data_IF_673817446007
#
_entry.id   IF_673817446007
#
_cell.length_a   1.000
_cell.length_b   1.000
_cell.length_c   1.000
_cell.angle_alpha   90.00
_cell.angle_beta   90.00
_cell.angle_gamma   90.00
#
_symmetry.space_group_name_H-M   'P 1'
#
loop_
_entity.id
_entity.type
_entity.pdbx_description
1 polymer ?
#
# COMPACT_ATOMS: atom_id res chain seq x y z
N UNK A 1 -7.70 -15.62 5.44
CA UNK A 1 -5.74 -15.21 4.42
C UNK A 1 -6.21 -14.36 3.30
N UNK A 2 -5.82 -13.15 2.89
CA UNK A 2 -6.00 -12.49 1.62
C UNK A 2 -4.40 -12.63 0.92
N UNK A 3 -4.56 -13.38 0.18
CA UNK A 3 -3.20 -14.10 -0.63
C UNK A 3 -2.96 -12.67 -1.95
N UNK A 4 -2.16 -12.21 -1.82
CA UNK A 4 -2.06 -11.25 -2.74
C UNK A 4 -0.29 -11.31 -3.51
N UNK A 5 -0.74 -11.29 -5.31
CA UNK A 5 -0.23 -11.37 -6.05
C UNK A 5 1.41 -10.56 -5.77
N UNK A 6 2.30 -10.63 -6.15
CA UNK A 6 4.01 -10.27 -6.21
C UNK A 6 4.21 -10.41 -7.42
N UNK A 7 5.13 -9.37 -7.56
CA UNK A 7 5.99 -9.31 -8.60
C UNK A 7 7.63 -10.19 -8.08
N UNK A 8 8.34 -10.03 -9.06
CA UNK A 8 9.82 -11.04 -8.69
C UNK A 8 10.57 -9.88 -8.00
N UNK A 9 10.18 -8.75 -7.50
CA UNK A 9 10.92 -7.69 -6.78
C UNK A 9 10.29 -7.03 -5.86
N UNK A 10 9.43 -8.16 -5.41
CA UNK A 10 8.45 -7.80 -3.51
C UNK A 10 7.77 -6.74 -3.73
N UNK A 11 7.10 -6.13 -4.82
CA UNK A 11 6.24 -4.97 -5.24
C UNK A 11 4.63 -5.17 -5.98
N UNK A 12 3.97 -4.60 -5.67
CA UNK A 12 2.99 -4.67 -6.60
C UNK A 12 2.78 -4.72 -7.56
N UNK A 13 1.68 -5.51 -8.35
CA UNK A 13 1.58 -5.68 -9.95
C UNK A 13 0.95 -4.46 -10.43
N UNK A 14 0.49 -3.38 -10.28
CA UNK A 14 -0.23 -2.26 -10.75
C UNK A 14 -0.45 -1.51 -9.42
N UNK A 15 -0.40 -0.08 -9.98
CA UNK A 15 -0.60 1.18 -9.23
C UNK A 15 -2.01 1.09 -9.22
N UNK A 16 -1.76 1.32 -7.84
CA UNK A 16 -3.98 1.35 -7.29
C UNK A 16 -4.32 2.68 -6.06
N UNK A 17 -5.40 3.29 -6.63
CA UNK A 17 -5.71 4.77 -5.90
C UNK A 17 -6.90 4.15 -5.23
N UNK A 18 -6.87 4.47 -3.82
CA UNK A 18 -8.48 3.83 -3.34
C UNK A 18 -8.56 4.98 -2.19
N UNK A 19 -9.92 5.60 -1.68
CA UNK A 19 -10.16 5.98 -0.87
C UNK A 19 -10.96 5.50 0.21
N UNK A 20 -10.75 5.55 1.52
CA UNK A 20 -11.92 5.20 2.38
C UNK A 20 -12.21 6.18 3.34
N UNK A 21 -13.18 6.61 3.25
CA UNK A 21 -14.31 7.78 4.15
C UNK A 21 -12.95 8.94 4.07
N UNK A 22 -12.53 9.68 4.53
CA UNK A 22 -11.90 11.06 4.12
C UNK A 22 -10.53 10.56 4.03
N UNK A 23 -9.79 9.34 3.81
CA UNK A 23 -8.26 9.33 3.68
C UNK A 23 -8.58 8.64 2.31
N UNK A 24 -7.56 8.99 1.67
CA UNK A 24 -7.11 8.49 0.12
C UNK A 24 -5.59 7.85 0.01
N UNK A 25 -5.62 6.88 -0.22
CA UNK A 25 -4.32 6.25 -0.34
C UNK A 25 -3.92 5.81 -1.72
N UNK A 26 -2.74 5.96 -2.20
CA UNK A 26 -2.36 5.48 -3.55
C UNK A 26 -1.17 4.63 -3.59
N UNK A 27 -0.86 3.54 -3.94
CA UNK A 27 -0.22 2.71 -3.74
C UNK A 27 0.65 2.65 -5.34
N UNK A 28 1.71 2.65 -5.41
CA UNK A 28 2.67 2.65 -6.86
C UNK A 28 3.22 1.57 -6.63
N UNK A 29 3.59 0.66 -7.81
CA UNK A 29 4.87 -0.42 -8.16
C UNK A 29 6.04 0.38 -7.92
N UNK A 30 7.07 -0.47 -7.26
CA UNK A 30 8.51 0.29 -7.11
C UNK A 30 9.19 -0.82 -8.34
N UNK A 31 10.45 0.05 -8.87
CA UNK A 31 11.37 -0.64 -9.05
C UNK A 31 12.75 -1.35 -8.50
N UNK A 32 13.50 -1.88 -8.65
CA UNK A 32 14.72 -2.31 -8.13
C UNK A 32 15.37 -1.40 -7.36
N UNK A 33 15.88 -1.48 -6.36
CA UNK A 33 16.65 -0.05 -5.29
C UNK A 33 15.77 0.71 -4.83
N UNK A 34 14.52 1.43 -5.49
CA UNK A 34 13.76 2.12 -4.79
C UNK A 34 13.44 2.00 -2.98
N UNK A 35 13.61 0.82 -2.26
CA UNK A 35 13.00 0.42 -1.39
C UNK A 35 11.54 0.99 -0.86
N UNK A 36 11.14 1.13 0.50
CA UNK A 36 9.82 0.96 0.88
C UNK A 36 9.97 2.25 1.31
N UNK A 37 8.85 3.55 0.25
CA UNK A 37 8.96 4.71 0.50
C UNK A 37 7.37 4.75 0.83
N UNK A 38 6.80 4.75 2.23
CA UNK A 38 5.78 4.69 2.99
C UNK A 38 5.64 5.17 4.33
N UNK A 39 4.51 6.26 4.16
CA UNK A 39 3.76 6.62 5.61
C UNK A 39 3.38 5.63 7.02
N UNK A 40 4.26 6.20 7.70
CA UNK A 40 3.76 5.42 9.76
C UNK A 40 2.66 3.96 9.18
N UNK A 41 1.87 4.28 9.33
CA UNK A 41 0.63 3.37 9.00
C UNK A 41 0.35 2.83 7.66
N UNK A 42 1.09 2.87 6.90
CA UNK A 42 1.14 2.26 5.63
C UNK A 42 1.89 1.29 5.58
N UNK A 43 3.36 1.84 5.89
CA UNK A 43 4.38 0.87 6.03
C UNK A 43 4.47 -0.47 7.16
N UNK A 44 3.75 -0.20 8.19
CA UNK A 44 3.11 -1.38 9.17
C UNK A 44 2.38 -2.44 8.51
N UNK A 45 1.49 -2.14 7.67
CA UNK A 45 0.52 -2.78 6.97
C UNK A 45 1.46 -4.01 5.57
N UNK A 46 2.19 -2.75 4.50
CA UNK A 46 2.76 -3.66 3.73
C UNK A 46 4.28 -4.57 4.04
N UNK A 47 4.69 -3.85 5.07
CA UNK A 47 5.39 -4.72 5.79
C UNK A 47 5.28 -6.11 6.05
N UNK A 48 3.78 -6.07 6.97
CA UNK A 48 3.65 -7.18 7.04
C UNK A 48 2.89 -8.13 6.00
N UNK A 49 3.18 -7.80 4.83
CA UNK A 49 2.94 -8.48 3.80
C UNK A 49 3.62 -9.09 2.88
N UNK A 50 5.07 -8.52 3.50
CA UNK A 50 5.99 -8.87 2.76
C UNK A 50 6.56 -8.08 0.90
N UNK A 51 5.58 -6.51 1.50
CA UNK A 51 6.10 -6.12 0.47
C UNK A 51 7.29 -5.53 0.58
N UNK A 52 8.22 -5.20 0.17
CA UNK A 52 10.11 -4.51 0.30
C UNK A 52 9.92 -3.34 -0.53
N UNK A 53 9.44 -3.17 -1.78
CA UNK A 53 9.19 -2.01 -2.61
C UNK A 53 7.94 -1.87 -3.45
N UNK A 54 7.68 -0.48 -2.72
CA UNK A 54 6.04 0.27 -3.09
C UNK A 54 6.33 1.64 -2.87
N UNK A 55 5.76 2.59 -3.65
CA UNK A 55 6.02 4.24 -3.33
C UNK A 55 4.50 4.28 -2.66
N UNK A 56 4.65 5.07 -1.46
CA UNK A 56 2.81 5.00 -1.08
C UNK A 56 2.80 7.00 -1.07
N UNK A 57 1.47 7.17 -1.61
CA UNK A 57 1.44 9.03 -1.04
C UNK A 57 -0.12 8.45 -0.19
N UNK A 58 -0.25 8.67 0.47
CA UNK A 58 -1.64 9.91 1.48
C UNK A 58 -2.00 10.75 1.13
N UNK A 59 -3.27 11.12 0.79
CA UNK A 59 -4.08 12.36 0.56
C UNK A 59 -5.35 12.77 1.19
N UNK A 60 -5.20 13.57 2.07
CA UNK A 60 -6.94 14.04 2.91
C UNK A 60 -6.01 13.90 4.19
N UNK A 61 -7.13 13.04 5.01
CA UNK A 61 -7.23 13.14 6.22
C UNK A 61 -5.76 12.30 6.80
N UNK A 62 -4.84 12.65 7.57
CA UNK A 62 -4.17 12.13 8.50
C UNK A 62 -4.19 11.21 9.68
N UNK A 63 -5.87 10.32 9.51
CA UNK A 63 -6.74 9.36 10.46
C UNK A 63 -5.85 8.24 10.12
N UNK A 64 -5.08 7.69 11.20
CA UNK A 64 -4.03 6.11 11.01
C UNK A 64 -4.69 4.64 10.87
N UNK A 65 -6.11 4.87 11.78
CA UNK A 65 -6.80 3.95 11.61
C UNK A 65 -7.47 3.91 10.12
N UNK A 66 -7.97 4.95 9.72
CA UNK A 66 -8.82 4.71 8.09
C UNK A 66 -7.39 4.79 7.17
N UNK A 67 -6.41 5.16 7.29
CA UNK A 67 -5.41 5.03 6.33
C UNK A 67 -4.87 3.39 6.06
N UNK A 68 -5.04 2.83 7.12
CA UNK A 68 -5.09 1.22 7.20
C UNK A 68 -6.25 0.75 6.86
N UNK A 69 -7.46 1.10 6.93
CA UNK A 69 -8.20 0.65 6.28
C UNK A 69 -8.30 0.99 4.88
N UNK A 70 -7.85 1.68 4.34
CA UNK A 70 -7.51 1.99 2.90
C UNK A 70 -6.51 1.35 1.96
N UNK A 71 -5.69 0.78 2.81
CA UNK A 71 -4.99 0.16 2.38
C UNK A 71 -4.99 -1.71 2.23
N UNK A 72 -5.49 -1.76 3.32
CA UNK A 72 -6.41 -3.38 3.36
C UNK A 72 -7.55 -3.30 2.25
N UNK A 73 -8.42 -2.19 2.22
CA UNK A 73 -8.89 -2.15 0.69
C UNK A 73 -8.12 -1.85 -0.44
N UNK A 74 -6.96 -1.49 -0.74
CA UNK A 74 -6.06 -1.41 -1.69
C UNK A 74 -5.49 -2.77 -1.96
N UNK A 75 -5.42 -3.92 -1.31
CA UNK A 75 -5.36 -4.94 -1.00
C UNK A 75 -5.51 -5.95 -1.45
N UNK A 76 -6.90 -5.76 -1.17
CA UNK A 76 -8.18 -6.39 -1.62
C UNK A 76 -8.51 -6.30 -3.10
N UNK A 77 -7.95 -5.00 -3.68
CA UNK A 77 -8.66 -4.75 -4.66
C UNK A 77 -7.17 -5.11 -6.14
N UNK A 78 -6.16 -5.21 -5.25
CA UNK A 78 -4.74 -6.26 -6.06
C UNK A 78 -5.33 -7.37 -6.41
N UNK A 79 -5.62 -8.36 -4.60
CA UNK A 79 -6.03 -9.67 -4.91
C UNK A 79 -6.73 -10.50 -6.57
#
# INVERSE_FOLDING_TARGET
MLTIQLNEHKSISREIKVKYASAQVILKPATTGTSLVAGGPVRSVVEAFGINNIISKNIGSANKINIVKAVFLALKRLS
#
